data_IF_640368983560
#
_entry.id   IF_640368983560
#
_cell.length_a   1.000
_cell.length_b   1.000
_cell.length_c   1.000
_cell.angle_alpha   90.00
_cell.angle_beta   90.00
_cell.angle_gamma   90.00
#
_symmetry.space_group_name_H-M   'P 1'
#
loop_
_entity.id
_entity.type
_entity.pdbx_description
1 polymer ?
#
# COMPACT_ATOMS: atom_id res chain seq x y z
N UNK A 1 12.53 -56.02 -17.39
CA UNK A 1 12.21 -55.18 -17.72
C UNK A 1 10.95 -53.69 -16.98
N UNK A 2 10.33 -54.22 -15.71
CA UNK A 2 9.38 -53.64 -15.23
C UNK A 2 10.06 -52.96 -13.77
N UNK A 3 11.47 -52.83 -13.67
CA UNK A 3 11.96 -52.01 -12.46
C UNK A 3 12.36 -50.62 -13.22
N UNK A 4 12.96 -50.70 -14.40
CA UNK A 4 13.45 -49.10 -15.11
C UNK A 4 11.93 -48.01 -15.08
N UNK A 5 10.77 -48.78 -15.53
CA UNK A 5 9.92 -48.08 -15.72
C UNK A 5 9.20 -47.32 -14.76
N UNK A 6 9.25 -48.38 -13.46
CA UNK A 6 8.85 -47.45 -12.48
C UNK A 6 9.59 -46.22 -11.70
N UNK A 7 10.91 -46.49 -12.11
CA UNK A 7 11.96 -45.49 -11.22
C UNK A 7 11.71 -43.88 -12.42
N UNK A 8 11.83 -44.39 -13.56
CA UNK A 8 11.55 -43.62 -14.46
C UNK A 8 10.08 -42.68 -14.49
N UNK A 9 8.99 -42.99 -14.09
CA UNK A 9 7.46 -42.71 -13.52
C UNK A 9 7.89 -42.02 -12.29
N UNK A 10 8.51 -42.22 -11.36
CA UNK A 10 8.79 -41.91 -9.89
C UNK A 10 9.85 -40.78 -10.11
N UNK A 11 10.13 -40.19 -11.21
CA UNK A 11 11.33 -39.62 -10.94
C UNK A 11 11.11 -38.50 -12.22
N UNK A 12 10.13 -39.01 -12.89
CA UNK A 12 9.23 -37.82 -13.61
C UNK A 12 8.23 -37.27 -12.87
N UNK A 13 7.56 -37.81 -11.76
CA UNK A 13 6.34 -37.31 -10.90
C UNK A 13 7.04 -36.52 -10.02
N UNK A 14 8.20 -36.90 -9.26
CA UNK A 14 9.25 -36.03 -8.45
C UNK A 14 9.29 -34.48 -8.66
N UNK A 15 10.25 -34.48 -10.47
CA UNK A 15 10.30 -33.44 -11.11
C UNK A 15 9.08 -32.52 -11.45
N UNK A 16 7.68 -33.13 -11.83
CA UNK A 16 6.90 -32.47 -12.07
C UNK A 16 6.19 -31.84 -10.80
N UNK A 17 6.33 -32.53 -9.39
CA UNK A 17 5.99 -32.25 -8.36
C UNK A 17 6.64 -30.99 -7.82
N UNK A 18 8.23 -30.76 -8.15
CA UNK A 18 9.43 -29.80 -7.92
C UNK A 18 8.99 -28.17 -8.77
N UNK A 19 7.87 -28.20 -9.28
CA UNK A 19 7.43 -27.09 -10.26
C UNK A 19 6.71 -25.77 -9.64
N UNK A 20 6.75 -26.18 -8.35
CA UNK A 20 6.15 -25.36 -7.12
C UNK A 20 6.97 -24.10 -7.01
N UNK A 21 6.50 -22.84 -7.98
CA UNK A 21 7.23 -21.70 -7.92
C UNK A 21 6.29 -20.88 -6.78
N UNK A 22 6.75 -20.87 -5.84
CA UNK A 22 5.97 -20.08 -4.38
C UNK A 22 6.02 -18.81 -4.40
N UNK A 23 4.78 -18.55 -5.37
CA UNK A 23 4.79 -16.41 -5.53
C UNK A 23 4.70 -16.52 -4.15
N UNK A 24 5.63 -15.62 -3.93
CA UNK A 24 5.01 -14.99 -2.64
C UNK A 24 3.77 -13.79 -2.89
N UNK A 25 2.69 -13.43 -2.08
CA UNK A 25 2.13 -12.56 -1.83
C UNK A 25 2.70 -10.82 -2.24
N UNK A 26 2.25 -10.40 -3.10
CA UNK A 26 2.61 -8.70 -3.14
C UNK A 26 2.69 -7.93 -1.46
N UNK A 27 3.74 -7.26 -1.17
CA UNK A 27 3.43 -6.73 -0.04
C UNK A 27 2.39 -5.42 -0.31
N UNK A 28 1.31 -5.58 0.63
CA UNK A 28 0.11 -4.62 0.44
C UNK A 28 0.33 -4.04 1.80
N UNK A 29 0.00 -2.41 1.78
CA UNK A 29 -0.33 -1.79 3.32
C UNK A 29 -1.55 -0.67 2.04
N UNK A 30 -1.81 -0.89 3.55
CA UNK A 30 -3.70 -0.18 4.05
C UNK A 30 -3.36 0.31 5.36
N UNK A 31 -4.37 1.37 5.21
CA UNK A 31 -4.75 2.43 6.09
C UNK A 31 -5.92 1.53 7.42
N UNK A 32 -6.12 1.70 8.21
CA UNK A 32 -7.23 0.74 9.75
C UNK A 32 -7.99 1.20 8.88
N UNK A 33 -8.52 1.89 7.87
CA UNK A 33 -9.66 1.77 7.33
C UNK A 33 -10.02 1.02 6.10
N UNK A 34 -8.64 0.14 5.42
CA UNK A 34 -8.59 -0.96 4.56
C UNK A 34 -8.86 0.42 3.35
N UNK A 35 -8.73 1.13 2.79
CA UNK A 35 -7.81 1.84 1.87
C UNK A 35 -6.11 1.60 1.42
N UNK A 36 -6.26 1.64 0.29
CA UNK A 36 -4.61 1.54 0.35
C UNK A 36 -4.02 2.28 -0.01
N UNK A 37 -2.38 2.91 0.77
CA UNK A 37 -1.62 3.26 1.10
C UNK A 37 -0.75 3.64 -0.47
N UNK A 38 -1.79 3.58 -1.88
CA UNK A 38 -1.69 4.76 -3.08
C UNK A 38 -0.47 5.31 -3.52
N UNK A 39 0.72 5.07 -4.05
CA UNK A 39 1.56 6.05 -4.41
C UNK A 39 2.64 6.21 -3.06
N UNK A 40 2.55 5.84 -2.10
CA UNK A 40 3.10 5.79 -0.70
C UNK A 40 4.91 5.46 -1.33
N UNK A 41 5.67 6.52 -0.96
CA UNK A 41 7.13 6.15 -0.72
C UNK A 41 7.78 5.41 0.17
N UNK A 42 8.16 4.19 -0.12
CA UNK A 42 8.22 3.65 0.68
C UNK A 42 10.37 3.36 0.41
N UNK A 43 11.26 2.09 1.26
CA UNK A 43 12.39 1.90 1.59
C UNK A 43 12.51 0.78 2.01
N UNK A 44 12.47 -0.06 1.14
CA UNK A 44 13.03 -1.54 1.40
C UNK A 44 14.41 -2.08 1.56
N UNK A 45 14.59 -2.05 2.97
CA UNK A 45 15.83 -2.46 3.62
C UNK A 45 16.34 -4.21 3.28
N UNK A 46 16.93 -4.44 2.79
CA UNK A 46 17.29 -6.22 2.78
C UNK A 46 18.45 -6.44 3.84
N UNK A 47 18.62 -7.62 3.69
CA UNK A 47 19.29 -7.79 5.26
C UNK A 47 20.40 -8.48 4.85
N UNK A 48 21.07 -8.07 4.01
CA UNK A 48 22.74 -7.56 3.40
C UNK A 48 22.70 -6.08 3.87
N UNK A 49 22.05 -5.50 4.42
CA UNK A 49 21.94 -3.81 4.48
C UNK A 49 21.77 -3.00 3.23
N UNK A 50 21.84 -3.79 2.11
CA UNK A 50 21.45 -3.12 0.97
C UNK A 50 20.54 -2.45 0.69
N UNK A 51 19.55 -1.35 0.13
CA UNK A 51 18.31 -0.78 0.15
C UNK A 51 17.95 -0.02 -1.46
N UNK A 52 16.44 -0.09 -1.24
CA UNK A 52 15.68 0.65 -2.53
C UNK A 52 14.70 1.08 -2.43
N UNK A 53 14.58 2.60 -2.68
CA UNK A 53 13.43 2.86 -2.69
C UNK A 53 12.41 2.63 -4.14
N UNK A 54 10.77 2.53 -3.51
CA UNK A 54 9.67 2.34 -4.58
C UNK A 54 8.64 3.34 -3.79
N UNK A 55 7.66 3.25 -5.17
CA UNK A 55 6.13 3.84 -4.99
C UNK A 55 5.34 2.38 -5.23
N UNK A 56 4.39 2.55 -4.16
CA UNK A 56 3.31 1.33 -3.61
C UNK A 56 2.29 1.91 -5.36
N UNK A 57 1.76 0.92 -5.65
CA UNK A 57 1.19 1.12 -6.84
C UNK A 57 -0.56 1.59 -6.58
N UNK A 58 -1.43 1.76 -7.46
CA UNK A 58 -2.43 2.19 -7.21
C UNK A 58 -3.74 0.96 -5.98
N UNK A 59 -2.70 0.05 -5.94
CA UNK A 59 -3.29 -0.80 -4.70
C UNK A 59 -2.87 -0.87 -3.42
N UNK A 60 -1.91 -0.23 -3.23
CA UNK A 60 -1.25 0.00 -2.03
C UNK A 60 -0.33 -1.41 -2.20
N UNK A 61 0.28 -1.94 -3.16
CA UNK A 61 0.82 -3.14 -3.30
C UNK A 61 2.31 -3.14 -4.38
N UNK A 62 3.37 -3.57 -3.37
CA UNK A 62 4.61 -3.85 -4.14
C UNK A 62 5.17 -5.18 -4.13
N UNK A 63 5.26 -5.31 -5.11
CA UNK A 63 6.13 -6.82 -5.99
C UNK A 63 7.52 -7.09 -5.53
N UNK A 64 8.04 -7.68 -4.70
CA UNK A 64 9.18 -7.76 -4.33
C UNK A 64 9.59 -8.98 -5.47
N UNK A 65 10.82 -9.18 -6.20
CA UNK A 65 11.78 -10.50 -6.50
C UNK A 65 13.27 -10.90 -5.63
N UNK A 66 13.40 -12.27 -5.92
CA UNK A 66 14.14 -12.36 -5.02
C UNK A 66 15.08 -11.99 -3.44
N UNK A 67 13.66 -12.02 -2.90
CA UNK A 67 13.97 -11.74 -1.25
C UNK A 67 14.76 -12.46 -0.88
N UNK A 68 15.85 -12.53 -0.44
CA UNK A 68 16.84 -14.02 0.11
C UNK A 68 16.15 -14.03 1.58
N UNK A 69 15.85 -15.02 2.05
CA UNK A 69 14.86 -15.75 3.29
C UNK A 69 13.29 -15.25 2.95
N UNK A 70 12.81 -14.55 2.08
CA UNK A 70 11.47 -13.45 1.52
C UNK A 70 11.20 -12.78 3.08
N UNK A 71 12.64 -12.03 3.62
CA UNK A 71 12.35 -10.98 4.80
C UNK A 71 12.83 -9.68 4.44
N UNK A 72 12.11 -8.53 4.30
CA UNK A 72 12.95 -7.39 4.28
C UNK A 72 11.86 -6.09 5.57
N UNK A 73 12.87 -5.45 6.24
CA UNK A 73 12.56 -4.30 6.61
C UNK A 73 11.66 -3.38 5.68
N UNK A 74 10.38 -2.72 5.05
CA UNK A 74 10.27 -1.79 4.91
C UNK A 74 10.06 -0.52 5.81
N UNK A 75 10.39 0.52 4.89
CA UNK A 75 9.96 1.86 6.24
C UNK A 75 9.04 2.72 4.46
N UNK A 76 7.98 3.27 5.56
CA UNK A 76 7.14 3.93 4.56
C UNK A 76 7.41 5.26 5.06
N UNK A 77 8.02 6.46 4.69
CA UNK A 77 8.60 7.60 4.19
C UNK A 77 8.14 8.34 4.30
N UNK A 78 6.83 8.52 3.20
CA UNK A 78 5.51 9.11 3.34
C UNK A 78 4.55 9.21 2.55
N UNK A 79 2.99 9.57 2.05
CA UNK A 79 2.06 9.35 1.54
C UNK A 79 1.44 10.48 1.53
N UNK A 80 0.45 10.76 0.30
CA UNK A 80 0.29 11.99 -0.16
C UNK A 80 0.96 13.17 -0.17
N UNK A 81 2.28 13.24 -0.12
CA UNK A 81 3.14 14.07 -0.30
C UNK A 81 3.66 14.48 1.71
N UNK A 82 3.31 13.62 2.37
CA UNK A 82 3.34 13.95 3.78
C UNK A 82 4.63 12.58 4.71
N UNK A 83 5.30 13.22 5.17
CA UNK A 83 6.12 12.23 6.13
C UNK A 83 5.56 11.79 6.98
N UNK A 84 5.44 10.22 6.92
CA UNK A 84 5.04 9.03 7.96
C UNK A 84 5.94 8.80 8.87
N UNK A 85 7.19 8.45 8.30
CA UNK A 85 8.27 7.48 8.78
C UNK A 85 7.88 6.45 9.35
N UNK A 86 7.13 5.69 9.10
CA UNK A 86 6.50 4.30 9.48
C UNK A 86 7.59 2.54 9.49
N UNK A 87 7.99 2.44 9.95
CA UNK A 87 8.49 1.14 9.50
C UNK A 87 8.34 -0.13 10.26
N UNK A 88 8.09 -1.16 9.44
CA UNK A 88 8.05 -3.17 9.99
C UNK A 88 8.80 -3.86 8.68
N UNK A 89 8.57 -5.04 9.80
CA UNK A 89 9.66 -6.16 8.99
C UNK A 89 8.69 -7.15 8.44
N UNK A 90 8.37 -7.23 7.63
CA UNK A 90 7.80 -7.65 6.08
C UNK A 90 8.59 -9.22 6.00
N UNK A 91 7.54 -10.30 6.07
CA UNK A 91 7.47 -11.92 5.47
C UNK A 91 6.44 -12.31 4.03
N UNK A 92 6.78 -13.45 4.08
CA UNK A 92 5.93 -13.68 2.97
C UNK A 92 4.67 -14.00 4.04
N UNK A 93 4.69 -14.40 4.78
CA UNK A 93 3.72 -14.80 5.90
C UNK A 93 2.65 -13.49 6.35
N UNK A 94 3.20 -12.62 6.05
CA UNK A 94 2.92 -11.20 6.70
C UNK A 94 3.00 -10.10 5.78
N UNK A 95 2.63 -10.33 4.51
CA UNK A 95 2.69 -9.27 3.43
C UNK A 95 1.50 -7.99 3.88
N UNK A 96 0.85 -8.19 4.04
CA UNK A 96 0.26 -7.06 4.50
C UNK A 96 0.23 -6.19 5.72
N UNK A 97 0.46 -4.84 5.71
CA UNK A 97 0.79 -4.14 6.81
C UNK A 97 -0.60 -3.24 6.88
N UNK A 98 -0.98 -3.08 8.26
CA UNK A 98 -1.68 -1.69 8.56
C UNK A 98 -1.06 -0.54 9.13
N UNK A 99 -1.47 0.49 8.83
CA UNK A 99 -0.65 1.98 8.93
C UNK A 99 -2.20 2.77 9.73
N UNK A 100 -1.77 2.60 11.01
CA UNK A 100 -2.90 3.16 11.97
C UNK A 100 -3.00 4.42 12.14
N UNK A 101 -2.19 5.06 11.79
CA UNK A 101 -2.01 7.09 11.96
C UNK A 101 -2.55 7.31 10.99
N UNK A 102 -4.14 7.63 10.73
CA UNK A 102 -4.48 7.80 10.05
C UNK A 102 -6.12 8.37 10.39
N UNK A 103 -6.53 9.34 9.73
CA UNK A 103 -7.97 9.70 9.83
C UNK A 103 -8.95 9.95 8.86
N UNK A 104 -9.97 9.82 9.35
CA UNK A 104 -11.28 10.30 7.82
C UNK A 104 -11.43 12.01 8.09
N UNK A 105 -11.23 12.98 6.87
CA UNK A 105 -11.77 14.31 7.12
C UNK A 105 -12.98 14.27 6.02
N UNK A 106 -14.29 15.02 6.48
CA UNK A 106 -15.45 14.98 6.11
C UNK A 106 -15.56 16.67 5.59
N UNK A 107 -15.54 16.67 4.86
CA UNK A 107 -16.17 18.20 4.14
C UNK A 107 -17.50 18.28 3.74
N UNK A 108 -18.23 19.47 4.12
CA UNK A 108 -19.85 19.29 4.04
C UNK A 108 -20.11 20.97 3.77
N UNK A 109 -20.25 21.00 2.19
CA UNK A 109 -20.08 22.49 2.37
C UNK A 109 -21.89 22.83 1.62
N UNK A 110 -22.35 23.98 2.14
CA UNK A 110 -23.78 24.45 1.88
C UNK A 110 -24.04 25.88 1.80
N UNK A 111 -25.20 26.14 0.89
CA UNK A 111 -25.10 27.71 0.75
C UNK A 111 -26.45 28.32 2.69
N UNK A 112 -26.31 29.04 1.81
CA UNK A 112 -27.39 30.00 2.71
C UNK A 112 -28.72 29.27 3.43
N UNK A 113 -28.97 28.41 2.24
CA UNK A 113 -30.59 27.70 2.80
C UNK A 113 -30.16 26.62 3.24
N UNK A 114 -29.31 25.78 3.14
CA UNK A 114 -28.53 24.75 4.35
C UNK A 114 -28.45 23.76 2.78
N UNK A 115 -29.08 24.09 1.85
CA UNK A 115 -28.84 23.17 0.34
C UNK A 115 -27.52 22.81 0.07
N UNK A 116 -26.96 21.70 -0.40
CA UNK A 116 -25.89 21.31 -0.49
C UNK A 116 -25.35 21.89 -2.12
N UNK A 117 -23.81 22.18 -1.96
CA UNK A 117 -23.30 23.06 -3.59
C UNK A 117 -22.22 21.81 -3.47
N UNK A 118 -22.74 21.41 -5.06
CA UNK A 118 -21.89 20.40 -6.19
C UNK A 118 -20.62 21.52 -6.72
N UNK A 119 -19.76 20.98 -6.59
CA UNK A 119 -18.46 21.17 -7.53
C UNK A 119 -17.40 22.21 -6.78
N UNK A 120 -17.49 22.76 -5.40
CA UNK A 120 -16.82 23.22 -4.99
C UNK A 120 -15.37 22.98 -4.65
N UNK A 121 -14.43 23.61 -5.15
CA UNK A 121 -13.12 23.60 -4.92
C UNK A 121 -12.71 23.67 -3.44
N UNK A 122 -11.79 22.28 -2.93
CA UNK A 122 -11.51 22.40 -1.91
C UNK A 122 -10.06 22.11 -2.15
N UNK A 123 -9.06 22.82 -1.43
CA UNK A 123 -7.32 23.06 -1.36
C UNK A 123 -7.04 22.03 -0.12
N UNK A 124 -6.71 21.41 0.32
CA UNK A 124 -5.72 21.13 1.63
C UNK A 124 -4.32 21.21 1.85
N UNK A 125 -3.97 21.95 2.42
CA UNK A 125 -2.36 21.91 3.05
C UNK A 125 -2.49 21.29 4.22
N UNK A 126 -0.93 20.80 4.00
CA UNK A 126 0.10 20.58 5.09
C UNK A 126 1.49 21.42 5.10
N UNK A 127 1.52 21.94 6.57
CA UNK A 127 2.37 22.73 5.91
C UNK A 127 2.81 23.96 5.41
N UNK A 128 1.59 24.55 4.86
CA UNK A 128 1.43 25.59 3.76
C UNK A 128 1.63 25.00 2.63
N UNK A 129 1.72 23.64 2.14
CA UNK A 129 2.20 23.47 0.96
C UNK A 129 0.90 22.56 0.45
N UNK A 130 -0.15 22.97 -0.42
CA UNK A 130 -1.03 21.89 -1.29
C UNK A 130 -0.86 20.51 -1.43
N UNK A 131 -1.54 19.73 -0.78
CA UNK A 131 -0.80 18.09 -0.76
C UNK A 131 -2.68 17.71 -1.93
N UNK A 132 -3.63 18.10 -1.85
CA UNK A 132 -4.72 17.79 -2.53
C UNK A 132 -5.76 18.95 -2.96
N UNK A 133 -5.78 18.77 -4.58
CA UNK A 133 -7.28 19.77 -4.67
C UNK A 133 -8.03 18.78 -5.47
N UNK A 134 -9.41 18.88 -4.88
CA UNK A 134 -10.94 18.20 -5.12
C UNK A 134 -11.80 19.13 -5.27
N UNK A 135 -13.05 18.83 -5.36
CA UNK A 135 -14.36 19.11 -5.22
C UNK A 135 -15.23 18.21 -4.66
N UNK A 136 -16.20 19.17 -4.02
CA UNK A 136 -17.86 18.46 -3.53
C UNK A 136 -18.48 17.80 -4.63
N UNK A 137 -18.96 16.63 -4.74
CA UNK A 137 -20.14 16.05 -5.03
C UNK A 137 -21.62 16.27 -5.07
N UNK A 138 -22.31 15.94 -5.53
CA UNK A 138 -23.46 16.54 -5.80
C UNK A 138 -24.54 16.79 -4.87
N UNK A 139 -23.80 16.13 -3.26
CA UNK A 139 -24.25 16.11 -2.14
C UNK A 139 -23.62 17.23 -1.42
N UNK A 140 -22.85 17.75 -1.55
CA UNK A 140 -22.06 18.86 -0.95
C UNK A 140 -20.81 18.39 -0.44
N UNK A 141 -20.56 17.07 -0.10
CA UNK A 141 -19.74 16.12 0.66
C UNK A 141 -18.36 16.06 0.02
N UNK A 142 -17.35 15.66 0.39
CA UNK A 142 -16.21 15.27 0.28
C UNK A 142 -15.47 14.48 1.00
N UNK A 143 -14.95 14.16 0.83
CA UNK A 143 -14.31 13.18 2.17
C UNK A 143 -12.89 12.38 1.41
N UNK A 144 -11.98 12.34 2.19
CA UNK A 144 -10.55 11.93 2.11
C UNK A 144 -9.86 11.13 3.60
N UNK A 145 -9.61 10.21 3.22
CA UNK A 145 -8.43 9.80 4.07
C UNK A 145 -7.31 10.63 4.12
N UNK A 146 -6.56 10.71 5.34
CA UNK A 146 -5.00 11.60 5.98
C UNK A 146 -4.43 10.84 6.53
N UNK A 147 -2.99 11.04 7.14
CA UNK A 147 -2.15 10.79 7.83
C UNK A 147 -2.71 11.69 9.19
N UNK A 148 -2.12 11.04 10.29
CA UNK A 148 -2.25 12.41 11.36
C UNK A 148 -1.43 13.58 11.18
N UNK A 149 -2.32 14.65 11.36
CA UNK A 149 -1.62 15.71 10.88
C UNK A 149 -2.10 17.29 11.64
N UNK A 150 -2.15 18.34 11.16
CA UNK A 150 -2.81 19.48 11.05
C UNK A 150 -3.13 19.87 9.82
N UNK A 151 -3.82 20.22 9.48
CA UNK A 151 -4.57 20.47 7.90
C UNK A 151 -4.84 22.13 8.01
N UNK A 152 -5.20 22.74 6.73
CA UNK A 152 -5.73 23.62 6.61
C UNK A 152 -6.74 23.78 5.12
N UNK A 153 -7.95 24.23 5.14
CA UNK A 153 -9.00 23.96 4.13
C UNK A 153 -9.65 25.03 3.67
#
# INVERSE_FOLDING_TARGET
MYRGIRCIIIVFLTLFLSQYSVYASPIKVLTRYGSPLSNALVKVVYLDGTSKMYFLDNNGELMLRDVPLGIVKLKILSWKNISINFERIVTYMNSTIIYNDTGILVIRVLDYFNEPINGVNIKILYDKNIIEISSTNSSGIYVIELPKGNYTV
#
